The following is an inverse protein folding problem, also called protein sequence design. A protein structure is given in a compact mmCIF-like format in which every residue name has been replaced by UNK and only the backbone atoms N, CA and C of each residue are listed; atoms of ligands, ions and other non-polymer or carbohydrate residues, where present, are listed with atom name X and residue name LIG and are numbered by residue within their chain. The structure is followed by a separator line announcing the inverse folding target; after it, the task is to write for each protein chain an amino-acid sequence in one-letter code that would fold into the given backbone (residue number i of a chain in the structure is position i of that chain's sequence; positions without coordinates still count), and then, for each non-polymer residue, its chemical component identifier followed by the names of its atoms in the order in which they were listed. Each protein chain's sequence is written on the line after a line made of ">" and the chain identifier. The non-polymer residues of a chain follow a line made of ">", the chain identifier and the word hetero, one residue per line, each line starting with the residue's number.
data_IF_293190323555
#
_entry.id   IF_293190323555
#
_cell.length_a   1.000
_cell.length_b   1.000
_cell.length_c   1.000
_cell.angle_alpha   90.00
_cell.angle_beta   90.00
_cell.angle_gamma   90.00
#
_symmetry.space_group_name_H-M   'P 1'
#
loop_
_entity.id
_entity.type
_entity.pdbx_description
1 polymer ?
#
# COMPACT_ATOMS: atom_id res chain seq x y z
N UNK A 1 -11.92 -12.11 -17.74
CA UNK A 1 -11.40 -10.69 -17.85
C UNK A 1 -11.42 -9.57 -16.37
N UNK A 2 -12.71 -9.28 -16.00
CA UNK A 2 -12.59 -8.51 -14.79
C UNK A 2 -11.98 -9.11 -13.54
N UNK A 3 -11.83 -10.39 -13.45
CA UNK A 3 -11.12 -10.70 -12.39
C UNK A 3 -9.62 -11.16 -12.79
N UNK A 4 -9.23 -11.02 -13.52
CA UNK A 4 -7.90 -10.88 -13.95
C UNK A 4 -7.27 -9.48 -13.89
N UNK A 5 -8.22 -8.40 -14.63
CA UNK A 5 -8.20 -6.99 -14.54
C UNK A 5 -7.79 -6.47 -12.56
N UNK A 6 -8.98 -7.19 -11.83
CA UNK A 6 -8.77 -7.22 -10.19
C UNK A 6 -7.83 -7.61 -9.38
N UNK A 7 -7.50 -8.98 -10.46
CA UNK A 7 -6.22 -9.52 -9.12
C UNK A 7 -4.57 -10.23 -10.10
N UNK A 8 -4.65 -10.23 -11.16
CA UNK A 8 -4.08 -10.31 -12.55
C UNK A 8 -2.40 -9.81 -12.26
N UNK A 9 -1.72 -10.24 -12.74
CA UNK A 9 0.12 -9.96 -12.60
C UNK A 9 -0.15 -9.24 -13.73
N UNK A 10 0.96 -8.37 -13.95
CA UNK A 10 1.78 -7.83 -15.52
C UNK A 10 2.50 -8.60 -16.12
N UNK A 11 3.00 -9.60 -15.22
CA UNK A 11 3.60 -10.98 -15.84
C UNK A 11 2.82 -11.72 -16.69
N UNK A 12 1.38 -11.68 -15.93
CA UNK A 12 0.68 -13.14 -16.87
C UNK A 12 -0.28 -12.13 -18.16
N UNK A 13 0.13 -11.21 -18.19
CA UNK A 13 -0.82 -10.38 -19.41
C UNK A 13 -0.33 -11.43 -20.89
N UNK A 14 0.59 -11.85 -21.41
CA UNK A 14 1.16 -12.83 -22.72
C UNK A 14 0.02 -13.44 -22.35
N UNK A 15 -0.17 -14.01 -21.59
CA UNK A 15 -0.05 -16.18 -21.38
C UNK A 15 -1.85 -15.57 -21.59
N UNK A 16 -2.70 -15.06 -20.72
CA UNK A 16 -3.96 -14.67 -20.27
C UNK A 16 -4.40 -14.16 -21.82
N UNK A 17 -4.01 -13.62 -22.19
CA UNK A 17 -4.31 -12.99 -23.76
C UNK A 17 -4.24 -14.02 -24.73
N UNK A 18 -3.48 -14.71 -24.78
CA UNK A 18 -3.10 -15.97 -25.86
C UNK A 18 -4.56 -17.22 -25.43
N UNK A 19 -4.15 -17.37 -24.33
CA UNK A 19 -5.51 -18.70 -23.95
C UNK A 19 -6.90 -17.80 -24.27
N UNK A 20 -7.01 -16.44 -23.71
CA UNK A 20 -8.61 -15.19 -23.83
C UNK A 20 -8.74 -15.82 -25.88
N UNK A 21 -7.77 -15.68 -26.63
CA UNK A 21 -7.99 -15.45 -28.01
C UNK A 21 -8.34 -16.64 -28.59
N UNK A 22 -7.55 -17.89 -27.63
CA UNK A 22 -8.05 -19.50 -28.38
C UNK A 22 -9.35 -19.46 -27.80
N UNK A 23 -9.79 -19.84 -26.30
CA UNK A 23 -10.91 -19.45 -26.38
C UNK A 23 -11.93 -19.25 -27.14
N UNK A 24 -11.97 -18.53 -27.99
CA UNK A 24 -12.82 -17.80 -28.49
C UNK A 24 -12.82 -18.50 -30.14
N UNK A 25 -11.99 -18.99 -30.17
CA UNK A 25 -11.79 -19.93 -31.34
C UNK A 25 -10.67 -19.18 -32.41
N UNK A 26 -9.89 -19.41 -33.24
CA UNK A 26 -9.58 -18.79 -34.20
C UNK A 26 -9.93 -18.25 -35.44
N UNK A 27 -10.81 -18.76 -35.75
CA UNK A 27 -11.30 -19.40 -37.19
C UNK A 27 -12.58 -17.44 -37.20
N UNK A 28 -12.99 -17.73 -35.73
CA UNK A 28 -13.81 -16.80 -35.11
C UNK A 28 -13.22 -14.99 -35.32
N UNK A 29 -11.72 -14.74 -34.81
CA UNK A 29 -11.29 -13.74 -34.99
C UNK A 29 -10.62 -13.37 -36.31
N UNK A 30 -10.74 -13.81 -36.60
CA UNK A 30 -9.99 -13.90 -38.57
C UNK A 30 -11.21 -12.82 -39.32
N UNK A 31 -12.52 -13.32 -38.67
CA UNK A 31 -13.34 -12.05 -39.63
C UNK A 31 -12.78 -10.21 -39.14
N UNK A 32 -12.83 -9.50 -39.38
CA UNK A 32 -12.57 -7.89 -39.18
C UNK A 32 -13.91 -7.63 -38.11
N UNK A 33 -15.00 -7.71 -38.40
CA UNK A 33 -16.08 -7.30 -37.85
C UNK A 33 -16.16 -7.78 -36.05
N UNK A 34 -16.34 -9.24 -36.25
CA UNK A 34 -15.74 -9.75 -35.05
C UNK A 34 -14.52 -9.30 -34.39
N UNK A 35 -13.19 -9.55 -34.95
CA UNK A 35 -12.51 -9.00 -33.76
C UNK A 35 -12.32 -7.22 -33.44
N UNK A 36 -13.35 -6.32 -34.19
CA UNK A 36 -13.51 -5.28 -33.89
C UNK A 36 -14.10 -5.38 -32.70
N UNK A 37 -15.66 -6.05 -32.59
CA UNK A 37 -16.60 -5.94 -31.73
C UNK A 37 -15.71 -6.68 -30.67
N UNK A 38 -14.86 -7.73 -30.74
CA UNK A 38 -14.20 -8.55 -29.50
C UNK A 38 -13.37 -7.03 -28.60
N UNK A 39 -12.77 -6.43 -29.54
CA UNK A 39 -11.33 -5.44 -29.37
C UNK A 39 -12.46 -4.40 -28.06
N UNK A 40 -13.58 -3.56 -29.16
CA UNK A 40 -14.33 -2.72 -28.35
C UNK A 40 -14.72 -2.97 -27.10
N UNK A 41 -15.58 -4.56 -27.11
CA UNK A 41 -15.59 -5.04 -25.87
C UNK A 41 -14.83 -5.09 -24.58
N UNK A 42 -13.43 -5.50 -24.69
CA UNK A 42 -12.07 -5.54 -23.98
C UNK A 42 -12.14 -4.37 -23.85
N UNK A 43 -12.28 -3.05 -24.53
CA UNK A 43 -11.90 -1.73 -24.23
C UNK A 43 -13.27 -0.92 -23.44
N UNK A 44 -14.14 -1.24 -23.43
CA UNK A 44 -15.39 -1.00 -22.66
C UNK A 44 -15.32 -1.44 -21.31
N UNK A 45 -14.85 -2.72 -20.88
CA UNK A 45 -14.46 -3.72 -19.86
C UNK A 45 -13.72 -2.49 -18.94
N UNK A 46 -12.30 -2.33 -20.02
CA UNK A 46 -10.65 -2.05 -19.01
C UNK A 46 -11.36 -0.70 -18.62
N UNK A 47 -12.04 0.28 -19.37
CA UNK A 47 -12.57 1.94 -19.42
C UNK A 47 -13.71 1.79 -18.19
N UNK A 48 -14.76 1.44 -17.93
CA UNK A 48 -15.57 0.68 -16.46
C UNK A 48 -14.28 0.40 -15.74
N UNK A 49 -13.71 -0.34 -15.60
CA UNK A 49 -12.97 -1.14 -13.92
C UNK A 49 -12.06 0.56 -13.51
N UNK A 50 -11.80 0.97 -15.00
CA UNK A 50 -10.66 2.02 -14.44
C UNK A 50 -11.33 3.53 -13.84
N UNK A 51 -12.07 3.52 -14.47
CA UNK A 51 -13.16 4.37 -14.09
C UNK A 51 -13.96 4.12 -12.71
N UNK A 52 -14.13 2.78 -12.16
CA UNK A 52 -14.27 2.52 -11.07
C UNK A 52 -13.28 2.69 -9.70
N UNK A 53 -11.97 2.54 -10.43
CA UNK A 53 -10.68 2.77 -9.38
C UNK A 53 -10.43 4.32 -9.10
N UNK A 54 -10.98 5.20 -10.20
CA UNK A 54 -10.92 6.88 -10.34
C UNK A 54 -9.95 6.95 -11.07
N UNK A 55 -9.47 6.14 -12.01
CA UNK A 55 -8.40 6.77 -12.99
C UNK A 55 -9.01 6.81 -14.17
N UNK A 56 -8.55 7.77 -15.26
CA UNK A 56 -8.81 7.72 -16.46
C UNK A 56 -8.37 6.84 -17.41
N UNK A 57 -8.73 6.20 -18.37
CA UNK A 57 -8.79 5.39 -19.39
C UNK A 57 -7.53 5.73 -20.16
N UNK A 58 -6.69 4.48 -20.15
CA UNK A 58 -5.31 4.95 -20.80
C UNK A 58 -4.72 5.11 -22.19
N UNK A 59 -3.81 6.27 -22.18
CA UNK A 59 -3.86 6.87 -23.60
C UNK A 59 -3.94 5.93 -24.74
N UNK A 60 -3.55 4.62 -24.38
CA UNK A 60 -3.66 3.57 -25.61
C UNK A 60 -5.07 3.28 -26.33
N UNK A 61 -6.25 3.96 -25.52
CA UNK A 61 -7.55 3.94 -26.13
C UNK A 61 -7.86 5.00 -26.96
N UNK A 62 -7.32 5.94 -27.62
CA UNK A 62 -6.89 7.31 -28.34
C UNK A 62 -6.74 6.45 -30.06
N UNK A 63 -7.85 6.90 -30.73
CA UNK A 63 -8.43 6.84 -32.43
C UNK A 63 -6.90 5.64 -33.09
N UNK A 64 -6.06 6.32 -32.57
CA UNK A 64 -5.00 6.02 -34.05
C UNK A 64 -4.35 4.89 -33.24
N UNK A 65 -4.49 3.93 -32.18
CA UNK A 65 -4.11 2.45 -31.95
C UNK A 65 -4.96 1.30 -32.30
N UNK A 66 -6.40 1.68 -32.80
CA UNK A 66 -7.63 0.81 -32.67
C UNK A 66 -7.39 0.26 -34.48
N UNK A 67 -6.47 0.91 -35.17
CA UNK A 67 -6.57 0.94 -37.03
C UNK A 67 -5.55 -0.69 -36.94
N UNK A 68 -4.47 -0.78 -36.34
CA UNK A 68 -3.44 -1.94 -36.21
C UNK A 68 -3.86 -2.99 -35.62
N UNK A 69 -4.81 -2.85 -34.43
CA UNK A 69 -5.86 -3.67 -34.10
C UNK A 69 -6.89 -4.11 -34.72
N UNK A 70 -7.62 -3.39 -36.05
CA UNK A 70 -8.46 -4.52 -36.79
C UNK A 70 -7.59 -4.76 -37.75
N UNK A 71 -6.71 -4.37 -38.15
CA UNK A 71 -5.71 -4.53 -39.53
C UNK A 71 -5.86 -6.22 -39.51
N UNK A 72 -5.28 -7.20 -38.26
CA UNK A 72 -4.85 -8.80 -38.00
C UNK A 72 -5.19 -8.87 -36.64
N UNK A 73 -4.98 -10.40 -36.90
CA UNK A 73 -5.28 -11.01 -35.77
C UNK A 73 -4.26 -10.67 -34.59
N UNK A 74 -2.86 -10.78 -34.42
CA UNK A 74 -1.68 -10.44 -34.52
C UNK A 74 -1.97 -8.74 -33.57
N UNK A 75 -2.55 -8.18 -34.15
CA UNK A 75 -2.86 -6.78 -34.10
C UNK A 75 -3.29 -6.63 -32.91
N UNK A 76 -4.73 -7.44 -33.20
CA UNK A 76 -5.34 -7.35 -32.28
C UNK A 76 -4.83 -8.29 -31.03
N UNK A 77 -4.06 -8.71 -30.76
CA UNK A 77 -3.79 -9.41 -29.55
C UNK A 77 -2.60 -8.53 -29.04
N UNK A 78 -1.30 -7.80 -29.96
CA UNK A 78 -0.24 -6.78 -29.63
C UNK A 78 -1.45 -5.71 -28.57
N UNK A 79 -2.35 -5.33 -29.47
CA UNK A 79 -3.98 -3.81 -28.97
C UNK A 79 -4.15 -4.77 -27.39
N UNK A 80 -3.94 -5.97 -27.13
CA UNK A 80 -5.26 -6.19 -25.64
C UNK A 80 -3.95 -6.17 -24.86
N UNK A 81 -2.78 -7.13 -25.70
CA UNK A 81 -1.83 -6.71 -24.21
C UNK A 81 -1.36 -6.12 -24.03
N UNK A 82 -1.10 -4.72 -24.62
CA UNK A 82 -0.55 -3.65 -23.99
C UNK A 82 -1.83 -2.69 -23.39
N UNK A 83 -3.58 -2.33 -23.38
CA UNK A 83 -4.31 -2.45 -22.98
C UNK A 83 -4.56 -2.82 -21.67
N UNK A 84 -4.55 -4.26 -21.35
CA UNK A 84 -4.18 -4.89 -20.02
C UNK A 84 -3.10 -4.51 -19.41
N UNK A 85 -1.89 -4.73 -19.76
CA UNK A 85 -0.83 -4.84 -19.03
C UNK A 85 -0.74 -2.58 -18.57
N UNK A 86 -1.42 -2.11 -19.40
CA UNK A 86 -1.54 -0.38 -19.08
C UNK A 86 -2.83 -0.26 -18.15
N UNK A 87 -3.63 -1.24 -17.93
CA UNK A 87 -4.95 -1.32 -16.97
C UNK A 87 -3.86 -1.68 -15.75
N UNK A 88 -3.51 -2.53 -15.72
CA UNK A 88 -2.57 -3.61 -14.73
C UNK A 88 -1.64 -2.52 -13.92
N UNK A 89 -1.29 -1.58 -14.88
CA UNK A 89 -0.09 -1.07 -14.07
C UNK A 89 -1.05 0.42 -13.44
N UNK A 90 -2.05 1.16 -14.32
CA UNK A 90 -2.54 2.09 -13.68
C UNK A 90 -3.48 1.61 -12.16
N UNK A 91 -3.87 0.35 -12.61
CA UNK A 91 -4.39 -0.19 -11.80
C UNK A 91 -3.40 0.19 -9.76
N UNK A 92 -2.28 -0.60 -9.84
CA UNK A 92 -1.22 -0.81 -8.90
C UNK A 92 -0.61 0.27 -8.45
N UNK A 93 -0.58 1.39 -9.20
CA UNK A 93 -0.26 2.94 -9.43
C UNK A 93 -1.44 3.30 -8.34
N UNK A 94 -2.94 3.20 -8.24
CA UNK A 94 -3.72 3.59 -7.45
C UNK A 94 -4.01 2.96 -6.62
N UNK A 95 -3.39 1.93 -6.22
CA UNK A 95 -3.48 1.00 -4.93
C UNK A 95 -2.33 1.63 -4.14
N UNK A 96 -1.14 1.69 -4.87
CA UNK A 96 0.52 2.13 -3.67
C UNK A 96 -0.22 3.59 -3.55
N UNK A 97 -0.17 4.54 -4.34
CA UNK A 97 -0.75 5.78 -3.80
C UNK A 97 -2.32 6.09 -2.74
N UNK A 98 -3.09 4.70 -2.74
CA UNK A 98 -4.10 5.01 -1.63
C UNK A 98 -3.05 4.47 -0.34
N UNK A 99 -2.67 3.32 -0.71
CA UNK A 99 -1.53 2.87 0.93
C UNK A 99 -0.91 4.25 1.23
N UNK A 100 -0.07 4.80 0.50
CA UNK A 100 1.08 5.98 1.02
C UNK A 100 -0.26 7.05 1.40
N UNK A 101 -1.46 7.53 0.89
CA UNK A 101 -2.08 8.52 1.85
C UNK A 101 -2.64 8.21 3.01
N UNK A 102 -2.62 6.23 3.21
CA UNK A 102 -3.56 5.83 4.06
C UNK A 102 -2.23 5.65 5.39
N UNK A 103 -1.34 5.48 5.06
CA UNK A 103 -0.17 5.75 6.09
C UNK A 103 0.40 7.04 6.48
N UNK A 104 0.30 8.07 5.46
CA UNK A 104 0.18 9.27 5.86
C UNK A 104 -0.73 9.76 7.55
N UNK A 105 -1.98 9.03 6.99
CA UNK A 105 -3.22 9.54 7.72
C UNK A 105 -2.45 8.89 9.13
N UNK A 106 -2.28 7.38 9.00
CA UNK A 106 -1.96 6.75 10.06
C UNK A 106 -0.64 7.34 11.29
N UNK A 107 0.16 7.97 10.72
CA UNK A 107 1.57 8.53 10.95
C UNK A 107 1.36 9.69 11.67
N UNK A 108 0.27 10.24 11.13
CA UNK A 108 -0.01 11.70 11.95
C UNK A 108 -1.21 10.96 12.97
N UNK A 109 -2.13 10.41 13.12
CA UNK A 109 -2.87 10.00 14.10
C UNK A 109 -1.51 9.59 15.18
N UNK A 110 -0.71 8.50 15.09
CA UNK A 110 -0.25 8.02 15.84
C UNK A 110 0.92 9.24 16.19
N UNK A 111 1.59 10.46 15.41
CA UNK A 111 1.98 11.35 16.39
C UNK A 111 1.19 12.44 17.39
N UNK A 112 -0.21 12.46 17.05
CA UNK A 112 -1.22 13.36 17.82
C UNK A 112 -1.88 12.51 18.66
N UNK A 113 -1.29 10.90 18.79
CA UNK A 113 -2.22 10.23 20.25
C UNK A 113 -1.29 9.32 20.66
N UNK A 114 -0.18 9.07 20.29
CA UNK A 114 0.92 8.28 20.97
C UNK A 114 1.12 8.23 22.93
N UNK A 115 1.05 9.05 23.13
CA UNK A 115 0.63 8.92 24.50
C UNK A 115 -0.83 8.06 25.23
N UNK A 116 -2.08 7.62 24.43
CA UNK A 116 -2.86 6.93 24.64
C UNK A 116 -2.07 5.49 24.77
N UNK A 117 -2.61 4.29 26.33
CA UNK A 117 -1.46 3.88 26.49
C UNK A 117 -2.35 2.29 25.93
N UNK A 118 -3.17 2.32 25.30
CA UNK A 118 -4.09 1.53 24.58
C UNK A 118 -4.07 1.53 23.24
N UNK A 119 -3.44 2.23 22.33
CA UNK A 119 -3.05 2.07 21.07
C UNK A 119 -2.86 0.68 20.83
N UNK A 120 -3.44 -0.11 19.80
CA UNK A 120 -3.86 -1.57 19.44
C UNK A 120 -3.48 -1.61 17.77
N UNK A 121 -3.02 -2.04 17.43
CA UNK A 121 -3.36 -2.58 15.85
C UNK A 121 -4.47 -2.39 15.14
N UNK A 122 -5.60 -2.87 15.92
CA UNK A 122 -7.10 -2.98 15.75
C UNK A 122 -7.27 -1.46 15.42
N UNK A 123 -7.05 -0.06 16.49
CA UNK A 123 -7.44 0.89 16.56
C UNK A 123 -6.95 1.05 15.57
N UNK A 124 -5.46 1.42 15.52
CA UNK A 124 -4.94 2.19 14.00
C UNK A 124 -5.30 1.39 12.68
N UNK A 125 -5.98 -0.03 12.51
CA UNK A 125 -6.30 -0.27 11.21
C UNK A 125 -8.04 -0.07 11.05
N UNK A 126 -8.29 0.63 11.75
CA UNK A 126 -9.94 0.62 11.68
C UNK A 126 -9.64 2.29 11.53
N UNK A 127 -8.40 3.29 11.81
CA UNK A 127 -8.26 4.84 11.49
C UNK A 127 -8.14 4.50 9.96
N UNK A 128 -7.29 3.38 9.48
CA UNK A 128 -6.96 3.02 7.94
C UNK A 128 -7.89 1.78 6.81
N UNK A 129 -9.03 2.14 7.39
CA UNK A 129 -9.76 1.03 6.91
C UNK A 129 -9.74 -0.07 6.36
N UNK A 130 -8.89 -0.52 7.40
CA UNK A 130 -7.90 -1.63 6.71
C UNK A 130 -8.54 -2.88 7.91
N UNK A 131 -8.71 -3.99 7.36
CA UNK A 131 -8.12 -5.11 8.16
C UNK A 131 -7.37 -5.14 9.64
N UNK A 132 -6.81 -5.71 10.88
CA UNK A 132 -5.94 -5.83 11.07
C UNK A 132 -4.58 -6.77 10.70
N UNK A 133 -4.53 -7.72 10.13
CA UNK A 133 -3.80 -8.39 9.17
C UNK A 133 -3.08 -7.52 8.30
N UNK A 134 -3.92 -7.28 7.08
CA UNK A 134 -3.54 -6.68 6.02
C UNK A 134 -2.63 -4.88 6.34
N UNK A 135 -3.56 -4.27 7.45
CA UNK A 135 -2.84 -3.31 7.95
C UNK A 135 -1.27 -3.52 8.53
N UNK A 136 -1.12 -4.79 9.14
CA UNK A 136 0.11 -5.09 9.36
C UNK A 136 1.34 -5.31 8.67
N UNK A 137 0.57 -6.12 7.65
CA UNK A 137 1.80 -6.17 6.10
C UNK A 137 1.52 -4.80 5.34
N UNK A 138 0.94 -4.10 4.84
CA UNK A 138 0.79 -3.03 3.88
C UNK A 138 1.76 -2.22 5.08
N UNK A 139 1.72 -1.68 6.45
CA UNK A 139 2.94 -1.22 7.46
C UNK A 139 4.26 -1.12 7.00
N UNK A 140 4.16 -2.61 7.73
CA UNK A 140 5.57 -3.17 7.27
C UNK A 140 6.53 -3.42 6.51
N UNK A 141 5.72 -3.53 5.07
CA UNK A 141 6.07 -3.27 3.86
C UNK A 141 6.43 -1.97 3.33
N UNK A 142 5.64 -1.32 4.02
CA UNK A 142 5.36 0.53 3.32
C UNK A 142 7.04 1.07 4.50
N UNK A 143 6.94 1.37 6.13
CA UNK A 143 7.68 1.71 6.83
C UNK A 143 9.27 1.02 6.97
N UNK A 144 9.03 -0.17 6.46
CA UNK A 144 10.34 -1.31 6.47
C UNK A 144 10.40 -1.95 8.25
N UNK A 145 9.59 -1.31 9.09
CA UNK A 145 9.31 -1.63 10.50
C UNK A 145 7.84 -1.79 10.79
N UNK A 146 7.59 -3.15 12.18
CA UNK A 146 6.15 -3.43 12.38
C UNK A 146 5.44 -1.59 13.15
N UNK A 147 4.26 -2.04 13.24
CA UNK A 147 3.65 -0.97 13.67
C UNK A 147 4.02 -0.75 15.42
N UNK A 148 4.25 -1.91 15.77
CA UNK A 148 4.55 -1.79 17.50
C UNK A 148 5.87 -1.22 17.20
N UNK A 149 6.90 -1.35 16.47
CA UNK A 149 8.29 -0.78 17.06
C UNK A 149 8.27 0.21 15.97
N UNK A 150 7.73 0.93 15.21
CA UNK A 150 7.53 2.44 14.98
C UNK A 150 6.64 3.15 15.79
N UNK A 151 5.89 2.64 17.02
CA UNK A 151 5.22 3.42 18.07
C UNK A 151 6.10 3.65 19.31
N UNK A 152 6.95 2.26 19.68
CA UNK A 152 7.76 2.35 20.57
C UNK A 152 9.06 3.42 20.31
N UNK A 153 9.36 3.31 18.97
CA UNK A 153 9.82 4.21 18.64
C UNK A 153 9.61 6.02 18.94
N UNK A 154 8.65 6.01 18.78
CA UNK A 154 7.87 7.25 18.49
C UNK A 154 8.13 7.41 20.06
N UNK A 155 7.51 7.02 21.04
CA UNK A 155 7.77 7.06 22.58
C UNK A 155 8.88 7.16 23.17
N UNK A 156 9.81 6.69 22.76
CA UNK A 156 11.30 6.46 22.77
C UNK A 156 11.93 8.13 22.71
N UNK A 157 11.19 8.30 21.81
CA UNK A 157 12.00 9.37 21.33
C UNK A 157 11.48 10.92 22.06
N UNK A 158 10.43 10.86 22.16
CA UNK A 158 9.49 11.93 23.10
C UNK A 158 10.14 11.91 24.60
N UNK A 159 10.51 10.56 24.99
CA UNK A 159 10.91 10.19 26.39
C UNK A 159 12.35 10.73 26.65
N UNK A 160 13.04 10.82 25.48
CA UNK A 160 14.44 11.09 25.55
C UNK A 160 14.31 12.79 25.16
N UNK A 161 13.89 13.51 24.56
CA UNK A 161 13.13 14.53 24.51
C UNK A 161 13.07 15.33 26.09
N UNK A 162 11.81 14.49 26.70
CA UNK A 162 11.43 15.05 28.16
C UNK A 162 12.47 14.52 29.26
N UNK A 163 13.67 13.76 28.80
CA UNK A 163 14.62 13.50 29.88
C UNK A 163 15.28 14.71 29.86
N UNK A 164 16.16 15.33 28.59
CA UNK A 164 16.89 16.36 28.17
C UNK A 164 16.54 17.41 28.27
N UNK A 165 15.05 17.77 28.53
CA UNK A 165 14.28 19.02 28.72
C UNK A 165 13.88 19.78 30.13
N UNK A 166 13.15 18.49 31.02
CA UNK A 166 12.56 18.83 32.17
C UNK A 166 12.92 17.72 33.18
N UNK A 167 12.88 18.30 34.29
CA UNK A 167 13.57 17.57 36.08
C UNK A 167 12.08 16.44 36.26
N UNK A 168 11.34 15.81 34.59
CA UNK A 168 9.91 15.30 35.89
C UNK A 168 10.91 13.71 35.81
N UNK A 169 10.45 13.03 36.64
CA UNK A 169 10.58 11.51 37.37
C UNK A 169 10.43 10.84 36.05
N UNK A 170 11.26 9.36 36.04
CA UNK A 170 11.53 8.73 34.58
C UNK A 170 9.65 7.90 34.67
N UNK A 171 8.88 7.68 35.92
CA UNK A 171 7.90 7.54 36.07
C UNK A 171 6.54 8.30 35.56
N UNK A 172 6.59 9.60 35.78
CA UNK A 172 6.04 10.64 35.05
C UNK A 172 5.86 10.53 34.06
N UNK A 173 7.50 10.57 33.29
CA UNK A 173 7.68 10.64 32.00
C UNK A 173 6.74 9.48 31.16
N UNK A 174 6.78 7.85 31.92
CA UNK A 174 6.43 6.87 31.46
C UNK A 174 5.00 7.38 31.32
N UNK A 175 4.36 6.93 32.23
CA UNK A 175 3.15 7.53 32.14
C UNK A 175 2.57 8.98 30.80
N UNK A 176 3.72 10.23 30.84
CA UNK A 176 3.51 10.88 29.60
C UNK A 176 3.54 10.34 28.37
N UNK A 177 4.60 9.23 27.93
CA UNK A 177 4.52 8.85 26.87
C UNK A 177 3.61 7.29 26.31
N UNK A 178 2.95 7.74 26.94
CA UNK A 178 1.95 6.32 27.22
C UNK A 178 1.92 4.55 27.61
N UNK A 179 2.98 4.43 28.50
CA UNK A 179 3.36 3.56 29.55
C UNK A 179 2.81 3.35 30.63
N UNK A 180 1.62 2.72 31.11
CA UNK A 180 1.19 3.10 32.45
C UNK A 180 2.13 1.79 33.15
N UNK A 181 3.25 1.50 33.01
CA UNK A 181 4.14 0.48 33.48
C UNK A 181 5.74 1.53 33.95
N UNK A 182 6.06 1.94 34.78
CA UNK A 182 6.88 2.60 34.95
C UNK A 182 8.30 1.50 34.21
N UNK A 183 8.33 0.86 35.25
CA UNK A 183 9.09 -0.55 35.10
C UNK A 183 9.78 -1.06 33.74
N UNK A 184 8.13 -1.32 33.17
CA UNK A 184 8.20 -1.95 31.76
C UNK A 184 8.65 -0.76 30.70
N UNK A 185 8.36 0.59 31.42
CA UNK A 185 8.98 1.44 30.49
C UNK A 185 10.53 1.57 30.46
N UNK A 186 11.21 1.82 31.94
CA UNK A 186 12.65 2.07 31.99
C UNK A 186 13.12 0.48 31.41
N UNK A 187 12.36 -0.89 31.66
CA UNK A 187 13.43 -1.75 30.85
C UNK A 187 13.34 -1.35 29.83
N UNK A 188 12.35 -1.07 28.94
CA UNK A 188 12.22 -0.95 27.35
C UNK A 188 13.12 0.36 27.10
N UNK A 189 13.15 1.15 27.68
CA UNK A 189 13.91 2.70 27.08
C UNK A 189 15.78 2.08 27.20
N UNK A 190 15.90 0.88 28.47
CA UNK A 190 17.60 0.48 28.54
C UNK A 190 17.68 -0.49 27.14
N UNK A 191 16.87 -1.32 26.63
CA UNK A 191 16.87 -2.36 25.55
C UNK A 191 16.97 -1.51 24.20
N UNK A 192 16.32 -0.19 23.65
CA UNK A 192 16.33 0.63 23.01
C UNK A 192 17.33 1.89 22.95
N UNK A 193 17.78 2.21 24.53
CA UNK A 193 18.34 3.35 24.17
C UNK A 193 20.26 2.79 24.76
N UNK A 194 20.35 1.69 25.21
CA UNK A 194 21.40 0.96 25.62
C UNK A 194 21.71 1.67 27.07
N UNK A 195 21.37 2.45 27.62
CA UNK A 195 21.45 3.43 28.92
C UNK A 195 19.84 3.41 29.25
N UNK A 196 19.94 3.43 30.96
CA UNK A 196 18.74 3.45 31.82
C UNK A 196 18.60 5.22 32.15
N UNK A 197 16.85 5.48 32.00
CA UNK A 197 16.44 6.85 31.93
C UNK A 197 17.22 7.81 32.43
N UNK A 198 17.77 7.31 33.88
CA UNK A 198 18.30 8.05 34.42
C UNK A 198 19.59 8.43 34.14
N UNK A 199 20.38 7.02 33.63
CA UNK A 199 21.87 7.38 33.20
C UNK A 199 21.76 8.27 32.06
N UNK A 200 20.84 8.52 31.13
CA UNK A 200 20.31 8.93 29.65
C UNK A 200 20.56 10.20 30.33
N UNK A 201 19.47 10.76 31.15
CA UNK A 201 19.47 11.99 32.11
C UNK A 201 20.77 12.58 32.47
N UNK A 202 21.74 11.73 33.38
CA UNK A 202 23.24 12.55 33.77
C UNK A 202 24.16 12.35 32.36
N UNK A 203 23.80 12.27 31.12
CA UNK A 203 24.77 12.08 30.11
C UNK A 203 25.70 10.60 30.57
N UNK A 204 25.67 9.86 31.31
CA UNK A 204 26.65 8.66 31.57
C UNK A 204 26.16 7.71 29.92
N UNK A 205 26.69 7.49 29.15
CA UNK A 205 27.05 6.45 28.28
C UNK A 205 27.14 4.99 29.09
N UNK A 206 26.28 4.25 29.16
CA UNK A 206 26.96 2.72 30.05
C UNK A 206 28.82 2.48 29.59
N UNK A 207 29.06 1.83 30.43
CA UNK A 207 29.91 1.33 29.84
C UNK A 207 29.52 -0.43 29.88
#
# INVERSE_FOLDING_TARGET
>A
MEKFLSSGLPEEVPAFVDDYFEAIGEASVQSMMFRQYFVLNIQFTVSAFLKRLGCEPPAILKENTLYDALVSVEGARSYVKNLLGSALALRDQVVNSRYTSMLQKTVAYLKQQYTQPDISLNTVAGVAGMSPSHFSTVFSQQMGQTFVEYLTSLRMEQARSLLRCTDKSSGDIALEVGYNDPHYFSFLFKKVNGCSPRDYRMGRKSG
#
